data_IF_097600657080
#
_entry.id   IF_097600657080
#
_cell.length_a   1.000
_cell.length_b   1.000
_cell.length_c   1.000
_cell.angle_alpha   90.00
_cell.angle_beta   90.00
_cell.angle_gamma   90.00
#
_symmetry.space_group_name_H-M   'P 1'
#
loop_
_entity.id
_entity.type
_entity.pdbx_description
1 polymer ?
#
# COMPACT_ATOMS: atom_id res chain seq x y z
N UNK A 1 -10.35 5.76 -17.57
CA UNK A 1 -8.79 6.17 -18.75
C UNK A 1 -9.26 7.37 -19.22
N UNK A 2 -9.79 6.87 -20.65
CA UNK A 2 -10.04 7.88 -21.59
C UNK A 2 -10.45 9.28 -21.04
N UNK A 3 -10.83 9.77 -20.10
CA UNK A 3 -10.85 11.24 -19.58
C UNK A 3 -9.30 11.23 -19.38
N UNK A 4 -9.02 10.84 -18.42
CA UNK A 4 -7.67 10.76 -17.53
C UNK A 4 -6.49 11.14 -18.83
N UNK A 5 -6.63 10.29 -19.63
CA UNK A 5 -5.64 10.67 -21.18
C UNK A 5 -6.07 12.04 -21.67
N UNK A 6 -7.27 12.54 -21.96
CA UNK A 6 -7.88 13.32 -21.96
C UNK A 6 -7.02 14.93 -21.20
N UNK A 7 -6.94 14.88 -20.08
CA UNK A 7 -6.79 15.69 -18.65
C UNK A 7 -5.56 16.38 -19.11
N UNK A 8 -4.34 14.85 -18.87
CA UNK A 8 -3.41 14.87 -18.55
C UNK A 8 -2.34 15.46 -20.40
N UNK A 9 -2.75 15.50 -21.23
CA UNK A 9 -3.19 16.02 -22.62
C UNK A 9 -2.80 17.34 -22.76
N UNK A 10 -3.57 17.40 -21.80
CA UNK A 10 -3.83 19.51 -21.57
C UNK A 10 -3.02 20.39 -20.74
N UNK A 11 -2.26 19.18 -19.58
CA UNK A 11 -1.19 19.77 -18.99
C UNK A 11 0.18 19.19 -18.80
N UNK A 12 0.26 18.05 -19.83
CA UNK A 12 1.60 18.01 -19.87
C UNK A 12 1.85 17.89 -21.65
N UNK A 13 2.43 18.68 -22.42
CA UNK A 13 2.65 18.54 -23.49
C UNK A 13 3.66 17.34 -24.20
N UNK A 14 3.08 16.85 -25.33
CA UNK A 14 2.72 15.32 -25.78
C UNK A 14 2.29 14.18 -24.59
N UNK A 15 1.90 14.31 -24.43
CA UNK A 15 1.08 12.76 -23.12
C UNK A 15 0.30 12.34 -24.08
N UNK A 16 -0.22 12.62 -24.51
CA UNK A 16 -1.29 12.07 -25.74
C UNK A 16 -1.44 11.99 -27.06
N UNK A 17 -0.19 11.50 -27.98
CA UNK A 17 0.34 11.75 -29.02
C UNK A 17 -0.39 10.13 -29.25
N UNK A 18 -0.82 10.05 -31.07
CA UNK A 18 -0.74 8.95 -31.86
C UNK A 18 0.50 8.06 -31.66
N UNK A 19 1.84 8.47 -31.00
CA UNK A 19 3.13 7.81 -30.81
C UNK A 19 3.06 6.81 -30.07
N UNK A 20 2.24 7.45 -28.88
CA UNK A 20 2.29 7.19 -27.06
C UNK A 20 1.69 5.90 -27.11
N UNK A 21 2.32 4.85 -26.50
CA UNK A 21 2.39 3.47 -26.84
C UNK A 21 1.42 2.85 -25.20
N UNK A 22 0.36 2.51 -25.20
CA UNK A 22 -0.02 1.80 -23.59
C UNK A 22 0.04 0.70 -23.92
N UNK A 23 0.98 0.00 -22.34
CA UNK A 23 1.96 -1.58 -22.32
C UNK A 23 1.44 -1.75 -21.06
N UNK A 24 0.42 -3.13 -21.53
CA UNK A 24 -0.17 -4.11 -20.76
C UNK A 24 -1.36 -3.76 -19.74
N UNK A 25 -1.08 -4.45 -18.79
CA UNK A 25 -2.34 -3.89 -17.77
C UNK A 25 -1.67 -4.38 -16.52
N UNK A 26 -1.50 -2.66 -15.34
CA UNK A 26 -1.11 -2.87 -14.21
C UNK A 26 -2.06 -3.32 -13.46
N UNK A 27 -1.58 -4.39 -12.56
CA UNK A 27 -2.98 -4.87 -11.61
C UNK A 27 -2.63 -4.87 -10.09
N UNK A 28 -1.22 -4.86 -9.80
CA UNK A 28 -0.74 -5.05 -8.55
C UNK A 28 0.24 -3.23 -7.74
N UNK A 29 -1.25 -2.49 -8.02
CA UNK A 29 -0.89 -1.13 -7.50
C UNK A 29 -0.84 -1.16 -6.26
N UNK A 30 -1.31 -2.28 -5.18
CA UNK A 30 -1.72 -2.41 -3.69
C UNK A 30 -2.27 -3.68 -3.19
N UNK A 31 -2.17 -3.91 -2.30
CA UNK A 31 -2.53 -5.19 -1.53
C UNK A 31 -4.23 -5.45 -2.15
N UNK A 32 -4.44 -6.96 -2.59
CA UNK A 32 -6.21 -6.87 -2.99
C UNK A 32 -7.02 -7.07 -1.54
N UNK A 33 -6.23 -7.14 -0.68
CA UNK A 33 -6.58 -7.73 1.21
C UNK A 33 -6.37 -6.53 1.76
N UNK A 34 -7.13 -6.62 3.28
CA UNK A 34 -7.06 -5.84 4.04
C UNK A 34 -6.70 -7.27 5.33
N UNK A 35 -5.91 -7.21 5.64
CA UNK A 35 -5.70 -8.23 6.86
C UNK A 35 -6.00 -7.49 8.36
N UNK A 36 -7.02 -7.92 9.17
CA UNK A 36 -7.78 -7.43 10.17
C UNK A 36 -6.40 -7.39 11.32
N UNK A 37 -5.96 -5.85 11.54
CA UNK A 37 -5.39 -5.52 13.14
C UNK A 37 -6.51 -4.71 13.83
N UNK A 38 -6.09 -4.42 15.00
CA UNK A 38 -6.12 -3.49 15.87
C UNK A 38 -5.25 -2.28 15.87
N UNK A 39 -5.85 -1.07 15.87
CA UNK A 39 -5.53 0.49 15.32
C UNK A 39 -4.29 0.91 16.25
N UNK A 40 -4.48 0.57 17.87
CA UNK A 40 -3.93 0.73 18.63
C UNK A 40 -2.55 -0.31 18.81
N UNK A 41 -2.77 -1.71 18.77
CA UNK A 41 -1.83 -2.78 19.38
C UNK A 41 -1.58 -3.31 18.20
N UNK A 42 -2.10 -3.15 17.47
CA UNK A 42 -1.12 -3.34 16.02
C UNK A 42 -1.65 -5.05 15.56
N UNK A 43 -2.40 -5.80 16.49
CA UNK A 43 -2.73 -6.92 16.57
C UNK A 43 -3.56 -7.69 15.78
N UNK A 44 -3.49 -8.77 15.27
CA UNK A 44 -5.04 -9.51 14.39
C UNK A 44 -5.75 -9.93 15.64
N UNK A 45 -7.12 -9.43 15.75
CA UNK A 45 -8.16 -9.63 16.65
C UNK A 45 -8.48 -11.19 16.82
N UNK A 46 -8.13 -12.36 16.53
CA UNK A 46 -8.45 -13.39 16.81
C UNK A 46 -7.09 -14.36 16.75
N UNK A 47 -5.85 -13.77 16.12
CA UNK A 47 -4.84 -14.90 15.91
C UNK A 47 -3.73 -13.88 16.73
N UNK A 48 -3.52 -14.61 18.02
CA UNK A 48 -2.31 -14.68 19.04
C UNK A 48 -0.97 -14.44 18.31
N UNK A 49 -0.19 -13.51 18.60
CA UNK A 49 1.42 -13.10 17.87
C UNK A 49 1.09 -12.50 16.50
N UNK A 50 -0.04 -12.40 16.48
CA UNK A 50 0.19 -12.02 14.73
C UNK A 50 0.00 -10.49 14.69
N UNK A 51 1.06 -9.64 13.93
CA UNK A 51 1.57 -8.55 13.75
C UNK A 51 1.15 -7.93 11.75
N UNK A 52 0.04 -8.20 11.63
CA UNK A 52 -0.25 -7.50 9.64
C UNK A 52 0.78 -5.99 9.76
N UNK A 53 1.32 -6.16 8.99
CA UNK A 53 2.30 -4.91 8.43
C UNK A 53 2.51 -4.86 6.89
N UNK A 54 2.91 -3.79 6.45
CA UNK A 54 2.98 -3.33 5.03
C UNK A 54 2.25 -3.39 3.99
N UNK A 55 2.09 -3.18 2.90
CA UNK A 55 1.59 -3.45 1.74
C UNK A 55 0.92 -4.23 1.62
N UNK A 56 1.57 -5.50 1.72
CA UNK A 56 0.66 -6.94 2.08
C UNK A 56 -0.43 -7.53 2.95
N UNK A 57 -0.06 -6.42 3.89
CA UNK A 57 -1.36 -6.63 5.07
C UNK A 57 -2.31 -5.62 4.52
N UNK A 58 -2.47 -4.72 3.87
CA UNK A 58 -2.98 -3.64 3.59
C UNK A 58 -2.85 -2.51 4.25
N UNK A 59 -1.57 -2.13 4.78
CA UNK A 59 -1.42 -0.86 5.75
C UNK A 59 -0.34 0.15 4.70
N UNK A 60 0.22 0.19 3.97
CA UNK A 60 1.47 1.08 3.58
C UNK A 60 0.96 0.63 1.80
N UNK A 61 1.60 1.69 0.59
CA UNK A 61 1.15 1.79 -0.89
C UNK A 61 2.63 1.83 -1.12
N UNK A 62 3.44 1.90 -0.65
CA UNK A 62 5.20 2.40 -1.26
C UNK A 62 6.49 2.51 -0.19
N UNK A 63 7.90 1.68 -0.56
CA UNK A 63 8.97 1.40 0.07
C UNK A 63 8.74 2.54 1.63
N UNK A 64 8.73 3.88 1.86
CA UNK A 64 8.85 4.94 2.56
C UNK A 64 7.31 4.48 3.57
N UNK A 65 6.22 4.29 3.55
CA UNK A 65 5.17 3.98 4.38
C UNK A 65 5.04 2.21 4.83
N UNK A 66 5.71 1.56 3.57
CA UNK A 66 5.98 -0.08 4.64
C UNK A 66 6.68 0.12 5.37
N UNK A 67 8.29 0.73 5.37
CA UNK A 67 9.23 0.76 6.35
C UNK A 67 8.68 1.67 7.47
N UNK A 68 8.03 2.61 7.60
CA UNK A 68 7.18 3.28 8.62
C UNK A 68 5.98 2.00 9.41
N UNK A 69 5.27 1.66 8.66
CA UNK A 69 4.44 0.87 9.52
C UNK A 69 5.02 -0.26 9.70
N UNK A 70 6.60 -0.81 9.67
CA UNK A 70 7.14 -2.35 10.07
C UNK A 70 7.67 -1.38 11.42
N UNK A 71 8.38 -0.63 11.35
CA UNK A 71 8.89 0.64 12.59
C UNK A 71 7.95 0.19 13.59
N UNK A 72 6.70 0.59 13.61
CA UNK A 72 5.67 0.62 14.37
C UNK A 72 5.48 -0.49 14.86
N UNK A 73 5.24 -1.52 13.83
CA UNK A 73 4.87 -2.91 14.50
C UNK A 73 6.01 -3.51 14.93
N UNK A 74 7.35 -3.18 14.77
CA UNK A 74 8.23 -3.49 15.75
C UNK A 74 8.42 -3.41 17.31
N UNK A 75 8.13 -1.98 17.42
CA UNK A 75 7.90 -1.17 18.65
C UNK A 75 6.82 -1.97 19.05
N UNK A 76 5.61 -2.09 18.37
CA UNK A 76 3.88 -2.81 19.49
C UNK A 76 4.77 -4.50 19.56
N UNK A 77 5.60 -5.19 18.94
CA UNK A 77 5.35 -6.09 19.10
C UNK A 77 6.72 -5.99 20.49
N UNK A 78 7.62 -5.55 20.53
CA UNK A 78 8.86 -5.36 21.66
C UNK A 78 8.01 -4.84 23.14
N UNK A 79 6.63 -4.33 22.78
CA UNK A 79 6.05 -3.79 24.18
C UNK A 79 5.30 -5.41 24.03
N UNK A 80 4.82 -5.83 23.38
CA UNK A 80 3.87 -7.13 23.84
C UNK A 80 5.14 -8.38 24.02
N UNK A 81 6.26 -8.45 23.88
CA UNK A 81 6.95 -9.94 24.51
C UNK A 81 7.69 -9.38 26.10
N UNK A 82 7.48 -8.39 26.27
CA UNK A 82 8.49 -8.16 27.41
C UNK A 82 7.00 -8.89 28.72
N UNK A 83 6.13 -9.26 28.58
CA UNK A 83 5.10 -10.01 29.31
C UNK A 83 5.05 -11.46 29.04
#
# INVERSE_FOLDING_TARGET
LRQGFRAFGRKIPDFATNAAQIVGVESRTSSPVRIPRDNETLRHPVVAGLFPCGEGAGYAGGIVSAAMDGERVAEALAVAARH
#
